data_IF_929974188599
#
_entry.id   IF_929974188599
#
_cell.length_a   1.000
_cell.length_b   1.000
_cell.length_c   1.000
_cell.angle_alpha   90.00
_cell.angle_beta   90.00
_cell.angle_gamma   90.00
#
_symmetry.space_group_name_H-M   'P 1'
#
loop_
_entity.id
_entity.type
_entity.pdbx_description
1 polymer ?
#
# COMPACT_ATOMS: atom_id res chain seq x y z
N UNK A 1 -5.50 22.76 10.11
CA UNK A 1 -5.47 21.87 9.88
C UNK A 1 -5.01 20.87 10.46
N UNK A 2 -5.63 19.68 10.34
CA UNK A 2 -4.55 18.23 11.40
C UNK A 2 -3.91 17.45 10.45
N UNK A 3 -3.03 16.63 10.65
CA UNK A 3 -2.58 15.97 9.67
C UNK A 3 -2.11 14.19 10.39
N UNK A 4 -3.26 13.06 10.02
CA UNK A 4 -2.04 12.67 10.37
C UNK A 4 -1.65 11.32 9.84
N UNK A 5 -0.97 10.40 10.25
CA UNK A 5 0.12 9.56 9.91
C UNK A 5 -1.16 8.14 9.97
N UNK A 6 -1.82 7.46 9.43
CA UNK A 6 -2.74 6.93 9.61
C UNK A 6 -3.49 6.73 8.23
N UNK A 7 -3.34 5.18 7.72
CA UNK A 7 -4.62 5.07 6.70
C UNK A 7 -5.85 4.65 7.10
N UNK A 8 -6.79 4.39 8.10
CA UNK A 8 -7.89 4.08 8.46
C UNK A 8 -8.01 4.14 10.00
N UNK A 9 -7.13 3.61 10.72
CA UNK A 9 -7.27 3.65 12.24
C UNK A 9 -7.63 4.68 12.81
N UNK A 10 -7.37 6.38 12.60
CA UNK A 10 -7.89 7.58 12.56
C UNK A 10 -9.23 7.90 12.62
N UNK A 11 -10.23 7.18 11.78
CA UNK A 11 -11.60 7.50 12.02
C UNK A 11 -12.47 6.75 12.81
N UNK A 12 -11.92 6.49 13.28
CA UNK A 12 -12.65 5.60 14.66
C UNK A 12 -12.65 7.07 15.76
N UNK A 13 -11.62 7.69 16.12
CA UNK A 13 -11.73 8.61 17.14
C UNK A 13 -11.74 10.05 16.37
N UNK A 14 -11.13 10.30 14.90
CA UNK A 14 -11.52 11.87 14.88
C UNK A 14 -12.86 12.14 14.07
N UNK A 15 -13.05 10.78 12.93
CA UNK A 15 -14.27 10.97 12.06
C UNK A 15 -15.53 11.81 12.44
N UNK A 16 -16.19 11.70 13.61
CA UNK A 16 -16.91 12.02 14.60
C UNK A 16 -16.81 13.76 15.21
N UNK A 17 -15.65 14.04 14.79
CA UNK A 17 -14.86 15.60 15.22
C UNK A 17 -14.69 16.21 14.15
N UNK A 18 -14.42 15.87 13.35
CA UNK A 18 -13.95 16.65 12.10
C UNK A 18 -15.17 17.01 11.20
N UNK A 19 -14.42 18.46 10.81
CA UNK A 19 -15.40 18.96 9.31
C UNK A 19 -15.40 17.97 8.00
N UNK A 20 -14.29 18.04 8.05
CA UNK A 20 -13.99 16.82 7.18
C UNK A 20 -12.49 16.52 6.99
N UNK A 21 -12.83 14.94 6.41
CA UNK A 21 -11.72 13.85 6.06
C UNK A 21 -11.14 14.16 4.38
N UNK A 22 -9.78 14.63 4.52
CA UNK A 22 -9.11 15.03 3.18
C UNK A 22 -8.22 13.74 3.34
N UNK A 23 -8.27 12.74 2.02
CA UNK A 23 -7.42 11.85 2.28
C UNK A 23 -6.27 12.28 1.20
N UNK A 24 -5.00 11.98 1.89
CA UNK A 24 -3.96 12.81 0.23
C UNK A 24 -2.88 11.41 0.61
N UNK A 25 -2.78 11.13 -1.39
CA UNK A 25 -1.62 9.90 -1.82
C UNK A 25 -0.47 10.71 -1.80
N UNK A 26 0.04 10.79 -0.42
CA UNK A 26 1.26 11.10 -0.09
C UNK A 26 2.41 10.20 -0.45
N UNK A 27 3.66 10.98 -0.70
CA UNK A 27 5.02 9.97 -0.82
C UNK A 27 5.72 9.35 0.49
N UNK A 28 5.84 8.03 0.27
CA UNK A 28 6.60 7.46 1.31
C UNK A 28 6.50 5.36 1.29
N UNK A 29 7.21 5.36 2.26
CA UNK A 29 7.56 4.12 2.42
C UNK A 29 6.58 3.06 2.59
N UNK A 30 5.22 3.56 3.20
CA UNK A 30 3.73 2.84 3.04
C UNK A 30 2.87 3.37 1.75
N UNK A 31 3.40 3.74 0.75
CA UNK A 31 2.36 4.36 -0.34
C UNK A 31 2.18 2.31 -0.79
N UNK A 32 1.02 2.63 -1.33
CA UNK A 32 0.33 1.26 -1.87
C UNK A 32 0.88 1.13 -3.43
N UNK A 33 1.26 2.18 -3.74
CA UNK A 33 2.06 2.34 -5.30
C UNK A 33 3.55 1.35 -5.77
N UNK A 34 3.18 -0.04 -5.33
CA UNK A 34 4.59 -0.64 -5.50
C UNK A 34 5.59 -0.33 -6.56
N UNK A 35 5.17 -0.05 -7.77
CA UNK A 35 5.69 0.26 -9.20
C UNK A 35 7.18 1.56 -8.82
N UNK A 36 6.22 2.53 -7.88
CA UNK A 36 6.71 3.66 -7.69
C UNK A 36 8.53 3.51 -7.24
N UNK A 37 8.65 2.65 -6.56
CA UNK A 37 9.97 2.07 -6.13
C UNK A 37 10.28 1.29 -7.15
N UNK A 38 12.28 1.42 -7.32
CA UNK A 38 12.92 0.35 -7.91
C UNK A 38 13.35 -0.63 -7.15
N UNK A 39 12.87 -1.74 -6.65
CA UNK A 39 13.00 -2.96 -6.09
C UNK A 39 14.39 -3.51 -6.64
N UNK A 40 15.68 -3.74 -5.65
CA UNK A 40 16.49 -4.86 -6.25
C UNK A 40 16.63 -6.23 -6.08
N UNK A 41 15.88 -6.62 -4.45
CA UNK A 41 16.24 -7.67 -4.11
C UNK A 41 15.27 -8.86 -3.65
N UNK A 42 14.34 -8.36 -4.95
CA UNK A 42 12.86 -9.05 -4.54
C UNK A 42 13.15 -10.77 -5.60
N UNK A 43 12.29 -11.40 -4.74
CA UNK A 43 12.45 -13.19 -5.57
C UNK A 43 11.17 -12.65 -6.64
N UNK A 44 11.74 -13.00 -8.07
CA UNK A 44 10.80 -12.73 -9.35
C UNK A 44 10.75 -14.00 -10.03
N UNK A 45 9.95 -14.32 -10.61
CA UNK A 45 8.44 -12.95 -10.94
C UNK A 45 7.72 -13.11 -10.03
N UNK A 46 6.91 -12.10 -9.35
CA UNK A 46 6.14 -11.79 -8.16
C UNK A 46 5.24 -10.98 -8.34
N UNK A 47 3.72 -10.82 -8.50
CA UNK A 47 2.64 -10.08 -8.88
C UNK A 47 2.07 -8.79 -7.74
N UNK A 48 2.59 -7.90 -8.24
CA UNK A 48 1.84 -7.09 -9.19
C UNK A 48 3.16 -6.43 -10.10
N UNK A 49 4.61 -7.13 -9.49
CA UNK A 49 5.34 -6.07 -10.28
C UNK A 49 5.87 -6.54 -11.89
N UNK A 50 5.77 -7.95 -11.98
CA UNK A 50 5.40 -8.94 -12.89
C UNK A 50 4.34 -9.01 -13.48
N UNK A 51 3.52 -8.59 -14.48
CA UNK A 51 2.24 -8.83 -14.22
C UNK A 51 1.67 -10.40 -15.57
N UNK A 52 3.16 -10.63 -16.28
CA UNK A 52 3.18 -12.02 -16.83
C UNK A 52 3.31 -13.21 -15.70
N UNK A 53 3.14 -12.98 -14.37
CA UNK A 53 3.63 -13.87 -13.62
C UNK A 53 1.97 -14.65 -14.07
N UNK A 54 2.54 -15.97 -14.14
CA UNK A 54 1.40 -17.26 -13.96
C UNK A 54 1.38 -18.00 -12.73
N UNK A 55 0.65 -17.88 -11.69
CA UNK A 55 1.02 -18.38 -10.62
C UNK A 55 -0.06 -19.71 -10.72
N UNK A 56 0.93 -20.73 -9.64
CA UNK A 56 0.37 -22.26 -9.32
C UNK A 56 0.50 -22.61 -8.26
N UNK A 57 -0.81 -23.76 -7.40
CA UNK A 57 -0.86 -23.56 -6.24
C UNK A 57 0.27 -24.69 -5.71
N UNK A 58 1.27 -25.26 -6.64
CA UNK A 58 2.65 -25.74 -6.57
C UNK A 58 3.49 -24.88 -5.98
N UNK A 59 3.33 -23.64 -6.56
CA UNK A 59 4.45 -22.84 -6.31
C UNK A 59 4.38 -22.36 -5.07
N UNK A 60 3.28 -21.96 -3.96
CA UNK A 60 3.30 -21.97 -2.48
C UNK A 60 4.41 -22.61 -1.83
N UNK A 61 4.51 -23.59 -2.43
CA UNK A 61 5.54 -24.41 -1.24
C UNK A 61 7.12 -24.18 -1.36
N UNK A 62 7.50 -23.54 -2.46
CA UNK A 62 8.58 -22.80 -2.64
C UNK A 62 9.25 -21.64 -2.17
#
# INVERSE_FOLDING_TARGET
ILVLKSAAHFRAAFEPIATKVIEVDAPGISSPKLDSFDYKALRRPIYPLDPDLEWSPADARR
#
